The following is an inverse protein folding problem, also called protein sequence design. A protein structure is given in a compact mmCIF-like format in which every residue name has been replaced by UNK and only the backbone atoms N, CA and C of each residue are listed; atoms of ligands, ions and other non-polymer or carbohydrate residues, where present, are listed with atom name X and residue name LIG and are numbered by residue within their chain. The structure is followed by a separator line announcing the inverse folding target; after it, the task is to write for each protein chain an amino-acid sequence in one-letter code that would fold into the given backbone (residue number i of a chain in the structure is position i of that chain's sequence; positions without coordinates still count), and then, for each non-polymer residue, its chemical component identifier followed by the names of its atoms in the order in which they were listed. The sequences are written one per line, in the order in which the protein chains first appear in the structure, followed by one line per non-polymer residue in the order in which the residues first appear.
data_IF_561105009175
#
_entry.id   IF_561105009175
#
_cell.length_a   1.000
_cell.length_b   1.000
_cell.length_c   1.000
_cell.angle_alpha   90.00
_cell.angle_beta   90.00
_cell.angle_gamma   90.00
#
_symmetry.space_group_name_H-M   'P 1'
#
loop_
_entity.id
_entity.type
_entity.pdbx_description
1 polymer ?
#
# COMPACT_ATOMS: atom_id res chain seq x y z
N UNK A 1 11.69 3.97 24.33
CA UNK A 1 10.48 4.92 23.72
C UNK A 1 9.83 3.95 23.61
N UNK A 2 8.76 3.38 23.15
CA UNK A 2 8.35 2.11 22.61
C UNK A 2 7.67 3.31 20.99
N UNK A 3 7.83 2.69 19.83
CA UNK A 3 7.54 3.23 18.42
C UNK A 3 5.81 2.72 18.71
N UNK A 4 5.02 3.92 18.27
CA UNK A 4 3.41 3.47 18.12
C UNK A 4 3.76 2.37 16.54
N UNK A 5 3.51 1.11 16.59
CA UNK A 5 3.76 0.66 15.36
C UNK A 5 2.24 0.98 14.76
N UNK A 6 2.11 1.96 13.96
CA UNK A 6 0.38 2.40 13.10
C UNK A 6 1.01 1.95 12.27
N UNK A 7 -0.58 0.91 12.08
CA UNK A 7 -0.33 0.01 10.87
C UNK A 7 -1.93 0.92 10.42
N UNK A 8 -2.00 0.84 9.61
CA UNK A 8 -3.45 0.92 8.66
C UNK A 8 -3.27 -0.27 7.59
N UNK A 9 -4.82 -1.08 8.28
CA UNK A 9 -5.24 -2.09 7.42
C UNK A 9 -6.84 -2.39 6.74
N UNK A 10 -6.63 -2.63 5.65
CA UNK A 10 -7.79 -3.16 5.15
C UNK A 10 -8.23 -5.04 4.91
N UNK A 11 -9.04 -5.17 4.88
CA UNK A 11 -9.71 -6.04 4.18
C UNK A 11 -10.29 -6.55 2.80
N UNK A 12 -10.00 -7.16 2.01
CA UNK A 12 -11.00 -7.54 0.62
C UNK A 12 -12.30 -9.04 1.15
N UNK A 13 -13.22 -8.17 1.60
CA UNK A 13 -14.58 -9.16 1.68
C UNK A 13 -15.29 -9.35 0.40
N UNK A 14 -14.53 -8.85 -0.15
CA UNK A 14 -15.47 -8.91 -1.76
C UNK A 14 -14.80 -10.27 -2.47
N UNK A 15 -16.21 -10.88 -3.94
CA UNK A 15 -15.88 -12.25 -4.04
C UNK A 15 -14.59 -12.11 -5.16
N UNK A 16 -13.99 -11.17 -5.82
CA UNK A 16 -13.04 -10.54 -6.57
C UNK A 16 -11.55 -10.25 -5.94
N UNK A 17 -10.82 -10.35 -6.62
CA UNK A 17 -9.33 -9.69 -6.38
C UNK A 17 -9.48 -8.10 -5.94
N UNK A 18 -9.14 -7.44 -5.25
CA UNK A 18 -8.83 -5.27 -4.60
C UNK A 18 -7.66 -5.65 -5.30
N UNK A 19 -7.64 -4.32 -6.19
CA UNK A 19 -6.94 -3.45 -6.88
C UNK A 19 -6.25 -2.31 -5.60
N UNK A 20 -5.20 -1.78 -4.75
CA UNK A 20 -4.90 -1.01 -4.56
C UNK A 20 -3.62 -0.41 -4.82
N UNK A 21 -4.13 0.76 -5.58
CA UNK A 21 -2.97 1.49 -5.93
C UNK A 21 -2.19 2.63 -4.50
N UNK A 22 -0.46 2.81 -4.40
CA UNK A 22 -0.27 3.82 -3.93
C UNK A 22 0.77 4.21 -4.27
N UNK A 23 -0.02 5.75 -3.91
CA UNK A 23 0.91 6.73 -4.36
C UNK A 23 1.82 7.62 -3.27
N UNK A 24 2.80 8.27 -3.78
CA UNK A 24 2.78 8.75 -4.94
C UNK A 24 4.04 7.95 -5.65
N UNK A 25 3.95 6.17 -5.22
CA UNK A 25 5.40 5.94 -5.81
C UNK A 25 4.33 4.88 -6.93
N UNK A 26 2.99 5.14 -7.47
CA UNK A 26 2.49 4.30 -8.06
C UNK A 26 2.53 2.82 -8.52
N UNK A 27 2.68 2.54 -7.24
CA UNK A 27 3.02 0.97 -6.95
C UNK A 27 1.24 0.25 -6.99
N UNK A 28 1.11 -0.42 -7.79
CA UNK A 28 -0.02 -1.43 -7.76
C UNK A 28 -0.02 -2.73 -6.66
N UNK A 29 -0.79 -2.76 -6.11
CA UNK A 29 -1.22 -4.44 -5.39
C UNK A 29 -2.42 -4.98 -5.69
N UNK A 30 -2.52 -6.62 -6.05
CA UNK A 30 -3.55 -7.67 -5.70
C UNK A 30 -3.54 -7.56 -4.34
N UNK A 31 -4.69 -7.75 -4.03
CA UNK A 31 -5.22 -8.19 -2.70
C UNK A 31 -6.07 -9.34 -2.93
N UNK A 32 -5.39 -10.46 -3.31
CA UNK A 32 -6.77 -11.56 -3.08
C UNK A 32 -7.36 -11.53 -2.39
N UNK A 33 -9.02 -12.41 -2.42
CA UNK A 33 -10.02 -12.40 -1.97
C UNK A 33 -10.08 -13.12 -0.33
N UNK A 34 -10.26 -12.12 0.79
CA UNK A 34 -10.91 -12.77 1.59
C UNK A 34 -8.74 -12.22 2.49
N UNK A 35 -8.26 -11.74 1.81
CA UNK A 35 -7.00 -11.11 2.00
C UNK A 35 -6.36 -9.67 2.86
N UNK A 36 -6.32 -10.00 3.86
CA UNK A 36 -5.75 -7.78 4.20
C UNK A 36 -4.63 -7.42 3.89
N UNK A 37 -4.34 -6.28 3.47
CA UNK A 37 -3.50 -5.39 3.19
C UNK A 37 -3.23 -4.84 4.10
N UNK A 38 -1.88 -4.55 4.83
CA UNK A 38 -1.67 -3.31 6.36
C UNK A 38 -0.40 -2.69 5.39
N UNK A 39 -0.25 -1.71 5.88
CA UNK A 39 1.05 -0.40 5.41
C UNK A 39 1.43 0.41 6.88
N UNK A 40 2.73 0.25 6.65
CA UNK A 40 2.90 0.90 7.54
C UNK A 40 3.99 1.76 7.75
N UNK A 41 3.72 3.36 7.35
CA UNK A 41 4.45 4.25 7.25
C UNK A 41 6.01 4.39 8.07
N UNK A 42 6.44 5.00 7.30
CA UNK A 42 7.78 5.28 8.43
C UNK A 42 7.82 6.55 8.76
N UNK A 43 8.36 7.01 10.62
CA UNK A 43 8.51 7.98 10.93
C UNK A 43 7.65 7.89 12.19
N UNK A 44 7.44 8.91 13.45
CA UNK A 44 7.13 9.47 14.23
C UNK A 44 5.73 10.21 14.46
N UNK A 45 5.04 10.37 13.43
CA UNK A 45 3.83 10.97 13.25
C UNK A 45 2.83 11.03 14.79
N UNK A 46 2.72 11.77 15.72
CA UNK A 46 1.63 12.32 16.11
C UNK A 46 0.38 12.20 16.17
N UNK A 47 0.20 11.89 15.08
CA UNK A 47 -1.11 11.28 14.20
C UNK A 47 -1.37 10.54 13.19
N UNK A 48 -1.73 9.13 13.38
CA UNK A 48 -0.93 8.25 12.11
C UNK A 48 -2.00 8.24 11.02
N UNK A 49 -1.80 9.10 10.38
CA UNK A 49 -2.80 8.89 8.71
C UNK A 49 -2.08 8.50 8.05
N UNK A 50 -1.72 7.45 7.43
CA UNK A 50 -1.86 6.63 6.37
C UNK A 50 -1.15 7.74 5.23
N UNK A 51 -2.63 8.66 4.95
CA UNK A 51 -3.24 9.80 4.45
C UNK A 51 -4.32 9.78 3.44
N UNK A 52 -4.50 10.17 2.29
CA UNK A 52 -5.97 10.05 2.01
C UNK A 52 -6.11 8.95 1.32
N UNK A 53 -7.65 8.53 1.24
CA UNK A 53 -8.46 7.41 0.39
C UNK A 53 -9.47 7.99 -0.73
N UNK A 54 -8.88 7.35 -1.74
CA UNK A 54 -10.27 7.40 -3.10
C UNK A 54 -10.83 6.10 -3.62
N UNK A 55 -11.77 6.06 -3.87
CA UNK A 55 -12.47 5.34 -4.96
C UNK A 55 -12.01 5.34 -6.70
N UNK A 56 -11.36 4.25 -6.74
CA UNK A 56 -11.54 4.99 -8.14
C UNK A 56 -12.58 4.01 -9.23
N UNK A 57 -12.75 3.99 -10.65
CA UNK A 57 -13.43 2.79 -10.92
C UNK A 57 -13.41 1.55 -10.30
N UNK A 58 -12.47 1.06 -10.56
CA UNK A 58 -11.77 -0.33 -11.02
C UNK A 58 -10.81 -0.73 -9.62
N UNK A 59 -10.23 0.32 -8.45
CA UNK A 59 -9.17 0.41 -7.73
C UNK A 59 -9.79 1.15 -6.76
N UNK A 60 -8.78 0.82 -5.33
CA UNK A 60 -8.66 1.91 -4.63
C UNK A 60 -7.41 2.24 -4.40
N UNK A 61 -7.30 3.75 -4.30
CA UNK A 61 -5.97 4.56 -4.56
C UNK A 61 -5.89 5.27 -2.74
N UNK A 62 -4.64 4.96 -2.57
CA UNK A 62 -3.55 5.17 -1.20
C UNK A 62 -2.85 6.86 -2.00
N UNK A 63 -3.28 7.38 -1.11
CA UNK A 63 -2.25 8.77 -0.91
C UNK A 63 -1.59 8.46 0.01
N UNK A 64 -0.41 8.10 0.22
CA UNK A 64 0.51 7.86 1.30
C UNK A 64 1.10 9.31 2.03
N UNK A 65 1.14 9.62 2.67
CA UNK A 65 1.68 11.17 3.71
C UNK A 65 3.05 10.49 4.37
N UNK A 66 3.52 9.49 4.56
CA UNK A 66 4.59 9.08 5.61
C UNK A 66 5.95 8.94 4.43
N UNK A 67 7.27 9.20 4.65
CA UNK A 67 8.08 9.56 3.99
C UNK A 67 9.02 8.10 3.05
N UNK A 68 8.50 6.94 3.99
CA UNK A 68 7.80 5.63 3.12
C UNK A 68 6.98 5.14 3.89
N UNK A 69 6.56 3.68 3.00
CA UNK A 69 5.60 3.05 3.35
C UNK A 69 5.96 1.34 3.27
N UNK A 70 5.92 0.86 4.23
CA UNK A 70 6.02 -1.00 4.11
C UNK A 70 4.76 -1.49 3.72
N UNK A 71 4.40 -2.52 3.00
CA UNK A 71 2.94 -2.96 2.41
C UNK A 71 3.52 -4.76 2.72
N UNK A 72 2.17 -5.13 3.41
CA UNK A 72 1.86 -6.27 4.03
C UNK A 72 0.57 -7.16 3.14
N UNK A 73 0.75 -8.12 2.97
CA UNK A 73 -0.50 -8.87 2.30
C UNK A 73 -0.33 -10.14 3.20
N UNK A 74 -1.64 -10.22 4.22
CA UNK A 74 -1.71 -11.38 5.01
C UNK A 74 -0.10 -11.29 5.97
N UNK A 75 0.22 -10.61 5.96
CA UNK A 75 1.70 -10.65 7.41
C UNK A 75 2.86 -10.90 6.40
N UNK A 76 2.80 -10.84 5.24
CA UNK A 76 3.11 -11.19 4.31
C UNK A 76 4.59 -9.98 3.85
N UNK A 77 5.61 -9.50 3.94
CA UNK A 77 6.29 -8.72 3.53
C UNK A 77 6.12 -8.48 1.34
N UNK A 78 5.47 -7.00 1.14
CA UNK A 78 5.80 -7.22 -0.49
C UNK A 78 7.11 -6.56 -0.52
N UNK A 79 7.48 -6.81 -1.72
CA UNK A 79 9.39 -5.90 -2.45
C UNK A 79 9.06 -4.97 -2.39
N UNK A 80 8.35 -3.84 -1.91
CA UNK A 80 7.95 -2.65 -3.00
C UNK A 80 9.19 -1.54 -2.72
N UNK A 81 8.73 -0.37 -3.63
CA UNK A 81 9.11 1.06 -3.64
C UNK A 81 9.08 1.71 -2.99
N UNK A 82 8.13 1.74 -2.63
CA UNK A 82 7.48 2.52 -1.35
C UNK A 82 7.99 2.24 -0.47
N UNK A 83 8.80 0.96 0.24
CA UNK A 83 9.54 0.64 1.15
C UNK A 83 10.94 1.43 1.41
N UNK A 84 11.55 1.96 0.23
CA UNK A 84 12.74 1.93 -0.36
C UNK A 84 13.27 3.26 -0.52
N UNK A 85 12.22 4.18 -1.48
CA UNK A 85 12.41 5.31 -1.70
C UNK A 85 11.33 6.46 -1.00
N UNK A 86 12.42 7.46 -0.09
CA UNK A 86 11.74 8.62 0.27
C UNK A 86 10.90 9.77 -0.62
N UNK A 87 9.56 9.44 -0.24
CA UNK A 87 8.87 10.69 -0.93
C UNK A 87 9.82 12.29 -1.31
N UNK A 88 9.69 12.82 -1.79
CA UNK A 88 10.81 14.02 -1.96
C UNK A 88 9.87 15.11 -1.46
N UNK A 89 10.90 15.95 -0.54
CA UNK A 89 10.33 16.66 0.37
C UNK A 89 9.73 18.04 -0.76
N UNK A 90 8.51 18.17 -0.25
CA UNK A 90 7.59 19.11 -1.09
C UNK A 90 6.76 18.74 -1.90
N UNK A 91 6.53 17.54 -2.17
CA UNK A 91 5.86 16.79 -3.26
C UNK A 91 4.38 17.02 -3.08
N UNK A 92 3.38 16.97 -3.55
CA UNK A 92 2.17 16.97 -2.82
C UNK A 92 0.97 16.21 -4.14
N UNK A 93 -0.15 15.55 -3.54
CA UNK A 93 -1.15 15.47 -4.40
C UNK A 93 -1.52 16.44 -6.04
N UNK A 94 -1.82 17.48 -4.88
CA UNK A 94 -2.17 18.96 -6.02
C UNK A 94 -1.28 18.99 -6.92
N UNK A 95 0.40 18.82 -6.58
CA UNK A 95 1.30 19.10 -8.07
C UNK A 95 1.36 17.78 -8.84
N UNK A 96 0.74 16.81 -8.73
CA UNK A 96 1.10 15.59 -9.54
C UNK A 96 -0.26 15.37 -9.84
N UNK A 97 -1.96 15.99 -9.74
CA UNK A 97 -2.61 16.37 -10.48
C UNK A 97 -2.77 17.20 -11.77
N UNK A 98 -2.06 18.10 -11.53
CA UNK A 98 -1.16 19.23 -12.32
C UNK A 98 -0.90 18.66 -13.27
N UNK A 99 0.55 17.59 -12.96
CA UNK A 99 1.49 17.51 -13.97
C UNK A 99 0.77 16.66 -14.90
N UNK A 100 -0.37 15.43 -14.70
CA UNK A 100 -0.68 14.62 -14.92
C UNK A 100 -2.45 15.01 -15.55
N UNK A 101 -2.44 16.81 -15.03
CA UNK A 101 -3.89 16.87 -15.73
C UNK A 101 -4.52 16.93 -16.68
N UNK A 102 -4.00 16.14 -17.98
CA UNK A 102 -4.46 15.49 -19.26
C UNK A 102 -3.95 14.23 -19.90
N UNK A 103 -3.29 13.33 -18.88
CA UNK A 103 -3.36 11.97 -18.85
C UNK A 103 -3.32 11.25 -18.03
N UNK A 104 -4.73 10.89 -17.30
CA UNK A 104 -5.31 10.35 -15.98
C UNK A 104 -4.47 9.12 -15.39
N UNK A 105 -4.10 8.58 -17.06
CA UNK A 105 -2.99 7.39 -16.52
C UNK A 105 -1.69 7.51 -16.77
N UNK A 106 -1.25 8.79 -16.88
CA UNK A 106 0.15 9.05 -16.85
C UNK A 106 0.43 8.99 -15.33
N UNK A 107 1.44 8.46 -14.17
CA UNK A 107 2.04 8.53 -13.54
C UNK A 107 3.38 8.65 -12.97
N UNK A 108 3.96 9.22 -11.84
CA UNK A 108 5.75 8.82 -12.02
C UNK A 108 5.97 6.92 -11.89
N UNK A 109 7.34 6.99 -12.51
CA UNK A 109 7.29 5.43 -12.43
C UNK A 109 7.92 4.97 -11.09
N UNK A 110 7.09 4.21 -10.74
CA UNK A 110 7.70 2.70 -10.03
C UNK A 110 8.42 1.52 -10.31
N UNK A 111 8.24 0.89 -9.39
CA UNK A 111 9.24 -0.32 -9.73
C UNK A 111 8.21 -1.14 -10.19
N UNK A 112 8.23 -2.03 -11.67
CA UNK A 112 7.17 -2.68 -12.20
C UNK A 112 6.73 -4.03 -11.72
N UNK A 113 5.63 -4.37 -10.98
CA UNK A 113 4.73 -5.73 -11.14
C UNK A 113 5.71 -6.30 -9.80
N UNK A 114 4.96 -6.63 -8.58
CA UNK A 114 5.00 -7.96 -7.36
C UNK A 114 4.37 -8.95 -7.56
N UNK A 115 4.64 -10.05 -7.87
CA UNK A 115 3.48 -11.35 -7.91
C UNK A 115 3.77 -11.56 -6.37
N UNK A 116 2.35 -11.56 -5.92
CA UNK A 116 2.07 -12.28 -4.21
C UNK A 116 2.25 -13.42 -4.66
N UNK A 117 3.50 -14.19 -4.02
CA UNK A 117 3.29 -15.49 -3.92
C UNK A 117 2.15 -15.99 -2.99
N UNK A 118 1.22 -16.94 -3.46
CA UNK A 118 0.02 -17.34 -3.02
C UNK A 118 0.90 -17.85 -1.50
N UNK A 119 0.04 -17.63 -0.62
CA UNK A 119 0.98 -18.09 0.25
C UNK A 119 -0.31 -19.18 0.77
N UNK A 120 0.54 -21.00 0.76
CA UNK A 120 -0.31 -21.67 0.69
C UNK A 120 -1.39 -22.14 2.11
N UNK A 121 -2.51 -22.64 1.63
CA UNK A 121 -3.35 -22.75 2.97
C UNK A 121 -3.17 -23.30 4.41
N UNK A 122 -1.59 -24.38 4.05
CA UNK A 122 -0.82 -24.91 4.52
C UNK A 122 -0.56 -23.90 5.49
N UNK A 123 0.31 -23.11 5.49
CA UNK A 123 1.08 -21.74 5.66
C UNK A 123 0.47 -21.01 6.63
N UNK A 124 -0.58 -20.83 6.11
CA UNK A 124 -2.13 -19.87 6.69
C UNK A 124 -2.51 -20.79 8.74
N UNK A 125 -2.30 -21.87 8.53
CA UNK A 125 -2.90 -22.72 9.29
C UNK A 125 -1.52 -23.13 10.67
N UNK A 126 -0.61 -23.14 9.35
CA UNK A 126 0.40 -23.41 10.75
C UNK A 126 0.74 -22.02 11.71
N UNK A 127 0.85 -21.12 10.76
CA UNK A 127 0.60 -19.20 11.75
C UNK A 127 -0.21 -19.09 12.66
N UNK A 128 -1.38 -20.07 12.34
CA UNK A 128 -2.66 -19.39 13.66
C UNK A 128 -2.41 -20.72 15.11
N UNK A 129 -1.84 -21.41 14.90
CA UNK A 129 -1.50 -22.66 15.21
C UNK A 129 -0.31 -22.55 16.56
N UNK A 130 0.59 -21.68 16.14
CA UNK A 130 2.18 -21.29 16.66
C UNK A 130 3.17 -22.21 16.60
N UNK A 131 3.26 -23.20 15.23
CA UNK A 131 4.23 -24.20 15.21
C UNK A 131 4.93 -23.21 14.48
#
# INVERSE_FOLDING_TARGET
MTATDYRWSLCNPGPETLLVWLEPWCEEFEVPVRSTITMKPSGDAQEPALGEVEWGPDNLVIWATGPTVAVFIDGVVQDSGSAEIPIPDGLTKKMLNIAFAGQPAARLGGTPYIPVRRTSVLRRVTRLVGL
#
